data_IF_459003133074
#
_entry.id   IF_459003133074
#
_cell.length_a   1.000
_cell.length_b   1.000
_cell.length_c   1.000
_cell.angle_alpha   90.00
_cell.angle_beta   90.00
_cell.angle_gamma   90.00
#
_symmetry.space_group_name_H-M   'P 1'
#
loop_
_entity.id
_entity.type
_entity.pdbx_description
1 polymer ?
#
# COMPACT_ATOMS: atom_id res chain seq x y z
N UNK A 1 -2.78 -13.59 1.96
CA UNK A 1 -1.44 -11.92 1.67
C UNK A 1 -0.60 -12.42 1.25
N UNK A 2 -0.30 -12.01 0.40
CA UNK A 2 1.75 -12.07 -0.61
C UNK A 2 2.73 -10.86 0.07
N UNK A 3 3.62 -11.04 0.06
CA UNK A 3 4.58 -10.43 0.46
C UNK A 3 5.40 -10.37 -0.80
N UNK A 4 6.03 -9.00 -1.53
CA UNK A 4 6.25 -9.36 -3.11
C UNK A 4 7.74 -8.64 -2.77
N UNK A 5 9.06 -8.59 -2.64
CA UNK A 5 10.31 -8.61 -2.31
C UNK A 5 10.81 -7.71 -4.04
N UNK A 6 11.22 -6.51 -4.35
CA UNK A 6 11.68 -5.87 -5.93
C UNK A 6 10.46 -5.46 -6.59
N UNK A 7 9.07 -5.31 -5.74
CA UNK A 7 7.94 -4.60 -6.81
C UNK A 7 8.37 -3.21 -7.54
N UNK A 8 9.01 -2.18 -6.58
CA UNK A 8 9.48 -1.29 -7.19
C UNK A 8 10.89 -1.43 -7.92
N UNK A 9 10.98 -1.24 -9.01
CA UNK A 9 12.26 -0.90 -9.71
C UNK A 9 13.18 0.67 -9.17
N UNK A 10 14.77 0.44 -9.28
CA UNK A 10 15.32 1.46 -9.20
C UNK A 10 15.11 2.82 -10.06
N UNK A 11 14.61 2.87 -10.62
CA UNK A 11 13.98 4.00 -11.59
C UNK A 11 12.22 4.75 -11.19
N UNK A 12 11.33 3.39 -10.86
CA UNK A 12 10.56 3.53 -10.39
C UNK A 12 10.73 4.26 -8.43
N UNK A 13 11.61 3.65 -8.11
CA UNK A 13 11.45 4.69 -6.91
C UNK A 13 12.14 6.02 -6.81
N UNK A 14 13.11 6.41 -7.51
CA UNK A 14 13.76 7.30 -7.71
C UNK A 14 12.51 8.60 -8.15
N UNK A 15 11.63 8.30 -9.20
CA UNK A 15 10.92 9.05 -9.87
C UNK A 15 9.60 9.61 -8.54
N UNK A 16 9.26 8.18 -8.02
CA UNK A 16 7.95 8.88 -6.50
C UNK A 16 9.06 9.38 -5.25
N UNK A 17 10.31 9.15 -4.93
CA UNK A 17 10.87 10.08 -4.52
C UNK A 17 11.00 11.81 -4.28
N UNK A 18 11.34 11.79 -6.04
CA UNK A 18 11.41 13.11 -6.77
C UNK A 18 9.71 14.01 -6.10
N UNK A 19 8.97 13.09 -6.52
CA UNK A 19 7.68 13.68 -6.75
C UNK A 19 6.50 14.49 -5.93
N UNK A 20 7.88 15.49 -4.72
CA UNK A 20 7.30 16.07 -3.71
C UNK A 20 6.76 17.13 -4.63
N UNK A 21 5.22 16.84 -4.86
CA UNK A 21 4.57 18.65 -5.97
C UNK A 21 3.12 17.70 -6.00
N UNK A 22 2.45 17.86 -4.64
CA UNK A 22 0.90 18.36 -4.66
C UNK A 22 0.54 18.27 -3.19
N UNK A 23 0.68 19.07 -2.06
CA UNK A 23 0.16 19.20 -0.54
C UNK A 23 -1.72 18.94 -0.83
N UNK A 24 -2.39 17.96 -0.36
CA UNK A 24 -3.62 17.74 -0.64
C UNK A 24 -3.94 17.17 1.64
N UNK A 25 -3.36 17.99 2.50
CA UNK A 25 -3.86 17.46 3.81
C UNK A 25 -5.44 16.69 3.75
N UNK A 26 -5.10 15.13 3.78
CA UNK A 26 -6.63 14.67 4.08
C UNK A 26 -6.76 15.11 5.48
N UNK A 27 -7.70 16.29 6.26
CA UNK A 27 -7.71 16.03 7.63
C UNK A 27 -8.70 15.14 7.99
N UNK A 28 -8.76 13.71 7.65
CA UNK A 28 -9.84 12.41 8.25
C UNK A 28 -9.20 12.45 9.78
N UNK A 29 -9.77 12.08 10.72
CA UNK A 29 -9.80 11.47 12.48
C UNK A 29 -9.55 10.49 12.08
N UNK A 30 -9.16 9.29 11.12
CA UNK A 30 -8.75 8.41 10.52
C UNK A 30 -7.56 8.01 10.42
N UNK A 31 -6.86 8.93 9.71
CA UNK A 31 -5.58 9.60 8.73
C UNK A 31 -5.00 10.11 8.92
N UNK A 32 -3.79 10.54 9.81
CA UNK A 32 -3.07 11.97 9.39
C UNK A 32 -1.68 11.95 8.62
N UNK A 33 -2.22 11.75 7.28
CA UNK A 33 -1.06 11.69 6.01
C UNK A 33 -1.52 12.62 5.26
N UNK A 34 -0.22 12.89 4.49
CA UNK A 34 -0.17 13.90 3.18
C UNK A 34 -0.75 12.57 2.11
N UNK A 35 -1.25 12.77 1.26
CA UNK A 35 -2.05 12.46 -0.11
C UNK A 35 -1.98 12.83 -1.41
N UNK A 36 -1.67 12.50 -2.23
CA UNK A 36 -2.02 12.93 -4.05
C UNK A 36 -2.40 11.70 -4.61
N UNK A 37 -3.18 12.04 -5.76
CA UNK A 37 -2.73 11.14 -7.21
C UNK A 37 -1.86 11.23 -7.97
N UNK A 38 -1.17 10.50 -8.70
CA UNK A 38 -0.14 10.05 -9.66
C UNK A 38 -1.40 10.20 -10.46
N UNK A 39 -0.53 11.47 -11.29
CA UNK A 39 -1.16 11.30 -13.26
C UNK A 39 -0.61 10.10 -13.89
N UNK A 40 -1.60 9.22 -14.65
CA UNK A 40 -1.82 8.26 -15.71
C UNK A 40 -0.32 8.66 -16.59
N UNK A 41 0.62 7.42 -16.90
CA UNK A 41 1.38 8.29 -18.36
C UNK A 41 0.85 7.04 -19.15
N UNK A 42 1.22 7.18 -20.37
CA UNK A 42 0.78 6.34 -21.65
C UNK A 42 2.09 4.83 -22.05
N UNK A 43 2.80 5.32 -21.61
CA UNK A 43 4.30 4.38 -21.73
C UNK A 43 5.68 4.58 -20.80
N UNK A 44 4.89 5.35 -19.59
CA UNK A 44 6.12 5.74 -18.71
C UNK A 44 6.63 5.11 -17.19
N UNK A 45 6.69 5.59 -16.45
CA UNK A 45 6.53 4.77 -14.74
C UNK A 45 5.37 4.27 -14.46
N UNK A 46 4.55 5.20 -14.25
CA UNK A 46 3.15 4.77 -13.87
C UNK A 46 2.37 3.57 -14.64
N UNK A 47 2.35 3.22 -16.06
CA UNK A 47 2.25 2.38 -16.76
C UNK A 47 2.79 0.99 -16.26
N UNK A 48 4.17 1.07 -16.56
CA UNK A 48 4.61 -0.27 -16.13
C UNK A 48 4.59 -0.99 -14.72
N UNK A 49 4.19 0.10 -13.80
CA UNK A 49 3.72 -0.46 -11.99
C UNK A 49 2.31 -1.08 -12.38
N UNK A 50 1.62 -0.46 -13.17
CA UNK A 50 -0.07 -0.72 -13.39
C UNK A 50 0.55 -2.13 -14.31
N UNK A 51 0.80 -2.42 -14.96
CA UNK A 51 1.41 -3.83 -15.72
C UNK A 51 1.59 -4.72 -14.77
N UNK A 52 2.75 -4.51 -13.97
CA UNK A 52 3.07 -5.21 -13.03
C UNK A 52 1.93 -5.85 -12.11
N UNK A 53 1.35 -4.87 -11.90
CA UNK A 53 -0.01 -5.02 -11.05
C UNK A 53 -0.67 -6.21 -11.51
N UNK A 54 -1.23 -5.64 -12.52
CA UNK A 54 -1.91 -6.85 -13.17
C UNK A 54 -1.38 -8.05 -14.01
N UNK A 55 -0.35 -8.25 -14.19
CA UNK A 55 0.68 -9.43 -14.40
C UNK A 55 0.64 -10.12 -13.12
N UNK A 56 0.74 -9.97 -12.04
CA UNK A 56 0.49 -10.54 -10.49
C UNK A 56 -1.14 -11.02 -10.47
N UNK A 57 -1.79 -10.05 -10.47
CA UNK A 57 -3.11 -10.22 -10.47
C UNK A 57 -3.96 -11.19 -11.23
N UNK A 58 -3.92 -11.19 -12.38
CA UNK A 58 -4.66 -12.11 -13.29
C UNK A 58 -4.62 -11.08 -15.15
N UNK A 59 -4.05 -11.80 -15.75
CA UNK A 59 -3.95 -11.13 -16.99
C UNK A 59 -5.32 -10.87 -17.93
N UNK A 60 -6.73 -11.31 -17.05
CA UNK A 60 -7.85 -11.50 -17.55
C UNK A 60 -8.30 -9.75 -17.12
N UNK A 61 -8.03 -9.35 -16.05
CA UNK A 61 -7.90 -7.76 -15.43
C UNK A 61 -8.08 -7.02 -16.70
N UNK A 62 -8.58 -6.07 -16.91
CA UNK A 62 -9.07 -5.01 -17.66
C UNK A 62 -8.33 -3.93 -17.07
N UNK A 63 -7.52 -2.88 -17.58
CA UNK A 63 -6.41 -2.20 -16.94
C UNK A 63 -7.83 -1.18 -16.57
N UNK A 64 -8.89 -1.18 -16.66
CA UNK A 64 -10.00 0.44 -16.34
C UNK A 64 -10.28 -0.61 -14.82
N UNK A 65 -9.93 -1.05 -14.82
CA UNK A 65 -10.16 -1.57 -13.40
C UNK A 65 -9.37 -1.46 -11.91
N UNK A 66 -7.89 -0.83 -12.82
CA UNK A 66 -6.97 -0.38 -11.82
C UNK A 66 -7.71 1.38 -11.55
N UNK A 67 -8.03 1.51 -10.25
CA UNK A 67 -8.00 2.93 -9.37
C UNK A 67 -6.70 3.87 -9.90
N UNK A 68 -6.22 4.71 -9.91
CA UNK A 68 -5.21 6.01 -9.95
C UNK A 68 -4.08 5.38 -8.75
N UNK A 69 -3.05 5.62 -9.09
CA UNK A 69 -2.25 5.07 -8.34
C UNK A 69 -2.21 6.51 -6.92
N UNK A 70 -2.40 6.01 -5.66
CA UNK A 70 -2.43 7.00 -4.74
C UNK A 70 -0.92 6.63 -3.97
N UNK A 71 -0.37 8.42 -3.89
CA UNK A 71 1.06 8.56 -3.06
C UNK A 71 0.30 8.91 -1.69
N UNK A 72 0.82 8.66 -0.94
CA UNK A 72 0.90 8.80 0.95
C UNK A 72 2.29 9.00 1.43
N UNK A 73 2.23 9.93 2.10
CA UNK A 73 2.94 10.32 2.67
C UNK A 73 3.34 10.49 4.27
N UNK A 74 3.40 9.84 5.31
CA UNK A 74 3.55 9.70 6.52
C UNK A 74 5.02 10.02 7.36
N UNK A 75 4.50 11.42 7.86
CA UNK A 75 5.61 12.14 8.61
C UNK A 75 5.76 11.69 10.33
N UNK A 76 6.26 12.63 11.43
CA UNK A 76 6.43 11.77 12.46
C UNK A 76 5.12 11.34 13.46
N UNK A 77 5.57 10.31 14.16
CA UNK A 77 3.79 10.12 14.89
C UNK A 77 2.31 10.36 14.22
N UNK A 78 2.22 10.53 12.58
CA UNK A 78 1.33 10.33 11.51
C UNK A 78 1.01 8.79 11.39
N UNK A 79 0.15 8.68 11.19
CA UNK A 79 -0.27 7.00 11.17
C UNK A 79 -1.99 7.02 10.78
N UNK A 80 -2.00 5.50 9.80
CA UNK A 80 -3.76 5.18 9.61
C UNK A 80 -4.08 4.32 10.73
N UNK A 81 -5.56 4.80 11.56
CA UNK A 81 -6.10 3.80 12.24
C UNK A 81 -5.85 2.26 11.33
N UNK A 82 -6.48 1.23 12.10
CA UNK A 82 -6.90 -0.36 11.66
C UNK A 82 -8.05 0.33 10.55
N UNK A 83 -8.95 -0.33 9.72
CA UNK A 83 -9.45 -0.23 8.96
C UNK A 83 -9.96 -1.45 8.41
N UNK A 84 -10.72 -1.24 7.22
CA UNK A 84 -11.02 -2.12 6.30
C UNK A 84 -11.12 -1.67 4.95
N UNK A 85 -10.42 -2.04 3.93
CA UNK A 85 -10.62 -1.08 2.37
C UNK A 85 -11.94 -1.42 2.35
N UNK A 86 -13.11 -1.32 2.90
CA UNK A 86 -14.33 -1.94 2.47
C UNK A 86 -15.41 -0.71 3.22
N UNK A 87 -16.55 -0.15 2.08
CA UNK A 87 -17.88 0.21 1.95
C UNK A 87 -18.35 -0.34 2.33
N UNK A 88 -19.34 -1.19 3.49
CA UNK A 88 -20.61 -2.21 3.87
C UNK A 88 -21.82 -1.17 3.13
N UNK A 89 -21.80 0.22 2.49
CA UNK A 89 -22.62 0.90 2.77
C UNK A 89 -21.92 1.46 0.94
N UNK A 90 -22.90 1.64 0.12
CA UNK A 90 -22.74 2.03 -1.27
C UNK A 90 -22.38 3.49 -1.64
N UNK A 91 -23.01 4.10 -0.71
CA UNK A 91 -23.53 5.75 -0.37
C UNK A 91 -21.97 6.01 -0.09
N UNK A 92 -21.37 5.22 0.50
CA UNK A 92 -19.88 6.11 1.54
C UNK A 92 -19.05 5.84 0.15
N UNK A 93 -19.31 5.04 -0.88
CA UNK A 93 -17.72 5.41 -2.30
C UNK A 93 -18.22 6.67 -2.89
N UNK A 94 -17.52 7.25 -2.70
CA UNK A 94 -17.41 8.62 -3.34
C UNK A 94 -15.97 8.52 -4.31
N UNK A 95 -16.38 9.54 -5.53
CA UNK A 95 -14.35 8.96 -6.06
C UNK A 95 -13.64 10.37 -5.08
N UNK A 96 -14.19 10.79 -4.04
CA UNK A 96 -12.78 11.30 -3.47
C UNK A 96 -12.63 10.25 -2.21
N UNK A 97 -13.50 9.57 -1.92
CA UNK A 97 -13.08 8.58 -0.86
C UNK A 97 -12.81 7.27 -1.59
N UNK A 98 -12.90 7.08 -2.60
CA UNK A 98 -12.40 5.66 -3.20
C UNK A 98 -13.21 4.78 -3.18
N UNK A 99 -13.76 3.40 -4.39
CA UNK A 99 -14.02 2.65 -4.08
C UNK A 99 -13.65 0.64 -3.25
N UNK A 100 -14.35 0.22 -3.65
CA UNK A 100 -14.30 -1.20 -2.34
C UNK A 100 -12.71 -2.01 -3.30
N UNK A 101 -11.90 -1.82 -2.85
CA UNK A 101 -10.46 -2.38 -3.38
C UNK A 101 -11.11 -3.51 -2.96
N UNK A 102 -11.10 -4.85 -3.97
CA UNK A 102 -11.17 -6.15 -4.05
C UNK A 102 -9.62 -7.06 -3.66
N UNK A 103 -8.52 -6.25 -4.50
CA UNK A 103 -7.02 -6.89 -4.57
C UNK A 103 -5.86 -6.02 -4.17
N UNK A 104 -5.73 -5.00 -3.44
CA UNK A 104 -5.27 -4.01 -3.25
C UNK A 104 -3.08 -3.92 -3.55
N UNK A 105 -2.75 -3.08 -3.19
CA UNK A 105 -1.21 -3.09 -3.38
C UNK A 105 -0.74 -1.90 -2.34
N UNK A 106 -0.18 -2.62 -1.28
CA UNK A 106 0.71 -1.28 -0.80
C UNK A 106 1.98 -1.32 -0.85
N UNK A 107 2.78 -0.40 -0.75
CA UNK A 107 4.22 -0.70 -2.19
C UNK A 107 4.93 0.52 -0.90
N UNK A 108 5.76 0.25 -0.24
CA UNK A 108 6.94 1.28 -0.13
C UNK A 108 7.93 1.54 -0.97
N UNK A 109 8.08 3.29 -0.91
CA UNK A 109 8.17 4.07 -1.89
C UNK A 109 9.98 4.17 -1.30
N UNK A 110 9.61 5.04 -0.50
CA UNK A 110 10.90 5.47 0.25
C UNK A 110 10.84 5.12 2.11
N UNK A 111 12.09 5.51 2.53
CA UNK A 111 11.57 5.43 4.50
C UNK A 111 13.02 6.30 4.68
N UNK A 112 12.98 6.83 5.82
CA UNK A 112 14.09 7.71 6.46
C UNK A 112 14.26 7.70 8.04
N UNK A 113 15.20 6.77 8.31
CA UNK A 113 15.48 6.35 9.90
C UNK A 113 14.21 6.63 10.53
N UNK A 114 13.75 5.46 10.12
CA UNK A 114 12.11 5.08 10.76
C UNK A 114 12.11 4.22 11.73
N UNK A 115 11.37 4.27 13.07
CA UNK A 115 11.14 3.09 13.54
C UNK A 115 9.45 2.68 13.79
N UNK A 116 9.06 1.85 13.40
CA UNK A 116 7.74 1.22 13.03
C UNK A 116 7.31 2.01 11.34
N UNK A 117 6.22 2.29 11.43
CA UNK A 117 5.57 3.04 10.17
C UNK A 117 5.24 1.51 8.96
N UNK A 118 5.02 0.25 9.79
CA UNK A 118 5.09 -0.83 9.04
C UNK A 118 3.31 -1.40 9.14
N UNK A 119 3.16 -2.03 7.54
CA UNK A 119 1.63 -2.12 7.54
C UNK A 119 1.26 -3.43 8.30
N UNK A 120 0.09 -3.32 9.39
CA UNK A 120 0.11 -3.86 10.22
C UNK A 120 -1.50 -4.92 10.24
N UNK A 121 -1.72 -6.15 10.11
CA UNK A 121 -2.99 -6.85 9.65
C UNK A 121 -3.35 -7.76 11.15
N UNK A 122 -4.29 -7.17 11.79
CA UNK A 122 -4.38 -7.45 13.16
C UNK A 122 -5.12 -8.72 13.52
N UNK A 123 -5.58 -9.06 12.91
CA UNK A 123 -6.88 -10.51 12.44
C UNK A 123 -6.01 -11.48 11.67
N UNK A 124 -4.57 -11.48 11.63
CA UNK A 124 -4.09 -12.84 10.73
C UNK A 124 -3.17 -13.43 12.01
N UNK A 125 -3.27 -15.04 12.32
CA UNK A 125 -2.44 -15.70 13.07
C UNK A 125 -1.04 -15.29 12.69
N UNK A 126 -0.34 -15.42 13.55
CA UNK A 126 1.06 -15.29 13.51
C UNK A 126 1.88 -16.68 12.81
N UNK A 127 3.10 -16.23 11.68
CA UNK A 127 3.47 -17.42 11.15
C UNK A 127 4.11 -18.22 12.14
N UNK A 128 4.42 -19.54 11.72
CA UNK A 128 5.06 -20.54 12.73
C UNK A 128 6.42 -20.77 12.39
N UNK A 129 6.82 -20.41 11.36
CA UNK A 129 8.25 -20.80 10.76
C UNK A 129 9.03 -19.31 10.73
N UNK A 130 10.32 -19.37 11.54
CA UNK A 130 11.36 -18.47 11.77
C UNK A 130 11.35 -17.75 10.31
N UNK A 131 11.64 -18.28 9.12
CA UNK A 131 11.79 -17.93 7.93
C UNK A 131 10.84 -16.55 7.65
N UNK A 132 9.50 -16.82 8.06
CA UNK A 132 8.72 -15.34 7.89
C UNK A 132 9.21 -13.99 8.79
N UNK A 133 10.30 -14.04 9.39
CA UNK A 133 11.33 -12.81 9.33
C UNK A 133 12.19 -12.14 9.22
N UNK A 134 12.06 -13.05 8.02
CA UNK A 134 12.85 -12.10 6.78
C UNK A 134 11.82 -10.36 6.29
N UNK A 135 10.28 -11.10 6.80
CA UNK A 135 9.51 -10.13 6.14
C UNK A 135 8.73 -9.36 6.85
N UNK A 136 8.45 -10.20 7.73
CA UNK A 136 7.43 -9.97 9.14
C UNK A 136 8.30 -8.93 10.20
N UNK A 137 7.46 -8.08 11.09
CA UNK A 137 8.33 -7.88 12.14
C UNK A 137 8.08 -8.84 13.51
N UNK A 138 8.73 -9.82 13.56
CA UNK A 138 9.04 -10.63 14.87
C UNK A 138 9.19 -10.10 16.37
N UNK A 139 9.76 -8.86 16.16
CA UNK A 139 9.89 -7.95 17.46
C UNK A 139 8.61 -7.88 18.03
N UNK A 140 7.56 -7.55 17.02
CA UNK A 140 6.14 -7.30 17.68
C UNK A 140 5.61 -7.99 18.75
N UNK A 141 4.16 -7.82 19.22
CA UNK A 141 3.93 -8.66 19.83
C UNK A 141 3.22 -9.81 18.80
N UNK A 142 2.97 -11.05 18.89
CA UNK A 142 1.59 -11.45 18.12
C UNK A 142 0.70 -11.51 18.13
N UNK A 143 -0.12 -10.93 19.49
CA UNK A 143 -1.61 -10.28 20.03
C UNK A 143 -1.73 -9.10 18.98
N UNK A 144 -0.72 -8.73 18.45
CA UNK A 144 -1.15 -7.41 17.66
C UNK A 144 -1.22 -7.77 16.08
N UNK A 145 -1.20 -9.26 15.64
CA UNK A 145 -1.29 -9.41 14.80
C UNK A 145 0.20 -9.72 13.67
N UNK A 146 0.28 -9.74 12.27
CA UNK A 146 1.25 -9.55 11.64
C UNK A 146 1.57 -8.05 10.98
N UNK A 147 2.82 -7.37 11.34
CA UNK A 147 2.87 -6.50 10.77
C UNK A 147 4.19 -6.59 9.69
N UNK A 148 4.02 -5.62 8.78
CA UNK A 148 5.58 -6.02 6.92
C UNK A 148 6.24 -4.40 7.95
N UNK A 149 7.20 -4.46 8.26
CA UNK A 149 8.42 -3.53 7.67
C UNK A 149 8.30 -3.10 6.94
N UNK A 150 8.41 -1.23 6.51
CA UNK A 150 8.10 -0.40 5.26
C UNK A 150 9.39 -0.55 4.79
N UNK A 151 10.08 -1.62 3.95
CA UNK A 151 11.44 -1.49 3.45
C UNK A 151 10.65 -1.53 1.69
N UNK A 152 11.70 -0.55 1.57
CA UNK A 152 11.41 0.78 0.13
C UNK A 152 11.63 -0.46 -0.87
N UNK A 153 10.71 -0.91 -1.58
CA UNK A 153 10.40 -1.05 -3.48
C UNK A 153 9.84 -2.62 -3.34
N UNK A 154 9.67 -3.15 -1.96
CA UNK A 154 9.04 -4.31 -1.51
C UNK A 154 6.96 -3.73 -1.30
N UNK A 155 6.34 -4.74 -1.78
CA UNK A 155 5.01 -4.22 -1.47
C UNK A 155 4.22 -5.86 -0.98
N UNK A 156 3.44 -5.10 -0.32
CA UNK A 156 2.02 -6.41 0.64
C UNK A 156 0.37 -6.07 -0.30
N UNK A 157 0.71 -7.54 -0.81
CA UNK A 157 -0.51 -7.97 -1.26
C UNK A 157 -1.41 -8.60 -0.75
N UNK A 158 -2.60 -8.61 -0.28
CA UNK A 158 -4.03 -9.18 0.22
C UNK A 158 -5.08 -9.40 -0.81
N UNK A 159 -5.72 -10.33 -1.11
CA UNK A 159 -7.18 -10.00 -1.72
C UNK A 159 -8.35 -10.60 -0.41
N UNK A 160 -9.36 -9.98 -0.60
CA UNK A 160 -10.15 -10.37 0.04
C UNK A 160 -10.60 -11.68 -0.62
N UNK A 161 -11.04 -12.72 -0.14
CA UNK A 161 -11.22 -14.00 -0.79
C UNK A 161 -13.19 -14.13 0.08
N UNK A 162 -13.64 -13.76 -0.71
CA UNK A 162 -15.29 -13.75 -0.10
C UNK A 162 -16.14 -15.23 -0.16
#
# INVERSE_FOLDING_TARGET
>A
MIYIPNFLTWKSKNTFKISHESEQQDLRQTRTSQSTSVIRDAVGIVRCIETRALEFQEFDTPRSHLEPLQLVQYGNGENYHLHTDWFEIPSRMTPEVGGNNLSPFFVYVATSNVTGGGTNFPILNAPYDERWCEFVDCDEPWDNGITFPPVPGNAVFWQKLS
#
